data_IF_664463117087
#
_entry.id   IF_664463117087
#
_cell.length_a   1.000
_cell.length_b   1.000
_cell.length_c   1.000
_cell.angle_alpha   90.00
_cell.angle_beta   90.00
_cell.angle_gamma   90.00
#
_symmetry.space_group_name_H-M   'P 1'
#
loop_
_entity.id
_entity.type
_entity.pdbx_description
1 polymer ?
#
# COMPACT_ATOMS: atom_id res chain seq x y z
N UNK A 1 -4.54 5.34 -8.62
CA UNK A 1 -5.59 4.67 -9.88
C UNK A 1 -7.19 4.85 -9.90
N UNK A 2 -8.29 4.47 -10.71
CA UNK A 2 -8.94 4.81 -9.90
C UNK A 2 -9.65 4.07 -9.11
N UNK A 3 -11.01 4.23 -7.83
CA UNK A 3 -11.34 4.21 -6.62
C UNK A 3 -11.56 2.51 -6.85
N UNK A 4 -12.53 2.67 -7.71
CA UNK A 4 -13.06 0.90 -8.44
C UNK A 4 -12.10 -0.18 -8.31
N UNK A 5 -10.95 0.33 -9.24
CA UNK A 5 -9.58 -0.26 -9.52
C UNK A 5 -9.23 -0.69 -8.49
N UNK A 6 -8.64 0.25 -7.47
CA UNK A 6 -8.06 -0.38 -6.06
C UNK A 6 -8.82 -1.05 -5.27
N UNK A 7 -10.61 -0.80 -5.55
CA UNK A 7 -11.52 -2.02 -4.55
C UNK A 7 -11.05 -3.25 -4.91
N UNK A 8 -11.00 -3.54 -6.12
CA UNK A 8 -11.42 -5.23 -6.80
C UNK A 8 -9.95 -5.89 -6.69
N UNK A 9 -9.32 -4.89 -6.72
CA UNK A 9 -7.23 -5.44 -6.18
C UNK A 9 -7.49 -5.64 -4.50
N UNK A 10 -8.16 -5.13 -3.62
CA UNK A 10 -7.86 -4.96 -2.31
C UNK A 10 -8.79 -6.56 -1.77
N UNK A 11 -9.86 -6.58 -2.88
CA UNK A 11 -10.94 -7.52 -2.29
C UNK A 11 -10.37 -8.95 -3.16
N UNK A 12 -9.51 -8.95 -4.01
CA UNK A 12 -9.26 -10.12 -4.88
C UNK A 12 -7.95 -10.16 -3.64
N UNK A 13 -6.87 -9.67 -3.00
CA UNK A 13 -6.04 -9.84 -2.02
C UNK A 13 -6.48 -10.48 -0.87
N UNK A 14 -7.83 -10.24 -0.48
CA UNK A 14 -8.48 -10.59 0.59
C UNK A 14 -8.94 -11.90 0.37
N UNK A 15 -9.07 -12.26 -0.76
CA UNK A 15 -9.85 -13.71 -0.87
C UNK A 15 -8.74 -14.50 -0.80
N UNK A 16 -7.33 -14.19 -1.27
CA UNK A 16 -6.05 -14.79 -1.02
C UNK A 16 -5.94 -14.93 0.26
N UNK A 17 -5.78 -13.82 1.09
CA UNK A 17 -5.53 -13.64 2.56
C UNK A 17 -6.57 -15.28 3.09
N UNK A 18 -7.61 -15.31 3.21
CA UNK A 18 -8.45 -16.09 3.36
C UNK A 18 -8.18 -17.43 3.19
N UNK A 19 -7.88 -18.07 2.07
CA UNK A 19 -7.69 -19.00 1.63
C UNK A 19 -5.85 -19.67 1.81
N UNK A 20 -4.87 -19.04 2.18
CA UNK A 20 -3.44 -18.96 2.00
C UNK A 20 -3.33 -19.65 3.43
N UNK A 21 -3.73 -18.93 4.40
CA UNK A 21 -3.88 -19.16 5.97
C UNK A 21 -2.19 -18.16 6.45
N UNK A 22 -1.98 -17.47 5.35
CA UNK A 22 -1.05 -16.45 5.00
C UNK A 22 -1.32 -14.94 5.69
N UNK A 23 -0.51 -13.91 6.14
CA UNK A 23 -0.79 -12.43 5.69
C UNK A 23 -0.19 -12.13 4.25
N UNK A 24 -1.19 -11.44 3.98
CA UNK A 24 -1.09 -11.04 2.24
C UNK A 24 -0.77 -9.27 1.85
N UNK A 25 -0.17 -8.74 1.60
CA UNK A 25 -0.16 -7.61 1.38
C UNK A 25 -0.67 -7.05 0.08
N UNK A 26 -1.34 -5.56 0.61
CA UNK A 26 -1.86 -5.03 -0.85
C UNK A 26 -1.08 -4.48 -2.13
N UNK A 27 0.42 -3.78 -1.64
CA UNK A 27 0.79 -3.41 -2.67
C UNK A 27 0.54 -1.88 -1.61
N UNK A 28 1.02 -0.55 -2.29
CA UNK A 28 1.09 0.65 -1.82
C UNK A 28 -0.39 1.06 -2.58
N UNK A 29 -1.39 1.26 -1.62
CA UNK A 29 -2.71 2.27 -1.59
C UNK A 29 -2.59 3.68 -1.44
N UNK A 30 -3.40 4.38 -2.53
CA UNK A 30 -3.02 6.39 -1.66
C UNK A 30 -4.16 6.68 -0.88
N UNK A 31 -3.91 7.29 -0.37
CA UNK A 31 -4.84 7.94 1.10
C UNK A 31 -6.73 7.63 0.93
N UNK A 32 -6.62 8.01 -0.60
CA UNK A 32 -8.42 8.11 -1.09
C UNK A 32 -8.34 6.71 -1.16
N UNK A 33 -7.65 5.95 -2.43
CA UNK A 33 -8.48 4.46 -2.46
C UNK A 33 -8.54 3.74 -1.26
N UNK A 34 -6.98 3.79 0.09
CA UNK A 34 -7.76 3.09 1.46
C UNK A 34 -8.94 3.65 1.76
N UNK A 35 -9.36 5.16 1.91
CA UNK A 35 -10.51 5.11 2.40
C UNK A 35 -11.70 4.60 1.75
N UNK A 36 -11.41 4.73 0.41
CA UNK A 36 -12.83 3.80 -0.36
C UNK A 36 -12.95 2.08 0.11
N UNK A 37 -11.07 1.09 0.47
CA UNK A 37 -11.46 0.19 0.69
C UNK A 37 -11.76 -0.20 2.10
N UNK A 38 -11.33 0.60 3.37
CA UNK A 38 -11.17 0.35 4.49
C UNK A 38 -12.47 0.12 4.82
N UNK A 39 -13.72 0.38 4.67
CA UNK A 39 -14.87 0.39 5.08
C UNK A 39 -15.26 -0.89 4.51
N UNK A 40 -15.46 -1.58 3.49
CA UNK A 40 -15.75 -2.79 2.72
C UNK A 40 -15.40 -3.46 3.30
N UNK A 41 -13.74 -3.67 3.61
CA UNK A 41 -12.90 -4.61 4.26
C UNK A 41 -13.50 -4.82 5.71
N UNK A 42 -13.85 -3.73 6.28
CA UNK A 42 -14.49 -3.87 7.54
C UNK A 42 -15.99 -4.67 7.83
N UNK A 43 -16.61 -4.64 6.49
CA UNK A 43 -17.56 -5.98 6.28
C UNK A 43 -17.49 -7.36 5.67
N UNK A 44 -16.38 -7.47 6.04
CA UNK A 44 -15.75 -9.11 6.10
C UNK A 44 -15.78 -9.61 6.71
N UNK A 45 -16.36 -10.61 7.44
CA UNK A 45 -16.11 -11.69 8.55
C UNK A 45 -14.73 -12.44 8.42
N UNK A 46 -13.99 -12.50 9.69
CA UNK A 46 -13.18 -13.68 9.59
C UNK A 46 -11.74 -12.96 8.67
N UNK A 47 -11.40 -12.13 8.98
CA UNK A 47 -10.47 -10.80 7.79
C UNK A 47 -10.55 -9.70 8.80
N UNK A 48 -8.97 -9.23 9.46
CA UNK A 48 -8.37 -7.92 9.95
C UNK A 48 -7.39 -7.82 8.90
N UNK A 49 -6.94 -6.41 9.28
CA UNK A 49 -5.51 -5.79 8.49
C UNK A 49 -5.12 -4.56 9.45
N UNK A 50 -3.47 -4.69 9.21
CA UNK A 50 -2.75 -3.75 9.39
C UNK A 50 -2.20 -2.78 8.27
N UNK A 51 -2.25 -1.93 8.44
CA UNK A 51 -1.42 -0.40 7.59
C UNK A 51 0.14 -0.49 7.75
N UNK A 52 0.80 -0.34 6.88
CA UNK A 52 2.14 0.01 7.15
C UNK A 52 2.82 0.79 6.01
N UNK A 53 3.89 1.68 6.10
CA UNK A 53 4.41 2.77 4.95
C UNK A 53 3.74 3.84 5.75
N UNK A 54 4.54 5.15 5.19
CA UNK A 54 3.72 7.07 5.76
C UNK A 54 4.33 6.65 6.78
N UNK A 55 4.71 7.72 7.30
CA UNK A 55 4.57 8.95 8.67
C UNK A 55 3.34 8.76 9.28
N UNK A 56 2.53 9.72 8.03
CA UNK A 56 1.20 10.17 8.33
C UNK A 56 -0.12 9.81 7.31
N UNK A 57 -1.18 9.99 8.04
CA UNK A 57 -2.18 9.00 7.03
C UNK A 57 -2.82 9.80 5.89
N UNK A 58 -1.90 10.44 5.40
CA UNK A 58 -2.11 11.41 4.22
C UNK A 58 -0.71 10.47 2.70
N UNK A 59 -0.22 9.59 3.71
CA UNK A 59 1.12 8.83 2.46
C UNK A 59 0.13 7.59 2.00
N UNK A 60 0.91 6.84 0.94
CA UNK A 60 0.57 5.99 1.01
C UNK A 60 1.00 4.78 1.72
N UNK A 61 0.09 3.54 1.97
CA UNK A 61 0.74 2.52 2.89
C UNK A 61 -0.11 1.52 1.90
N UNK A 62 0.58 0.47 2.34
CA UNK A 62 0.39 -0.95 2.06
C UNK A 62 -0.55 -1.82 3.39
N UNK A 63 -2.19 -1.92 3.05
CA UNK A 63 -2.51 -3.26 3.67
C UNK A 63 -1.97 -4.52 3.72
N UNK A 64 -1.55 -4.68 5.21
CA UNK A 64 -1.34 -6.13 5.53
C UNK A 64 -2.76 -7.20 6.08
N UNK A 65 -2.92 -7.80 4.95
CA UNK A 65 -4.57 -8.61 5.37
C UNK A 65 -3.93 -9.90 6.04
N UNK A 66 -4.85 -10.62 6.57
CA UNK A 66 -4.72 -11.57 7.66
C UNK A 66 -6.50 -12.11 7.96
N UNK A 67 -5.92 -13.81 8.18
CA UNK A 67 -7.73 -14.14 8.61
C UNK A 67 -7.32 -13.67 10.23
N UNK A 68 -8.37 -13.20 10.97
CA UNK A 68 -8.55 -12.83 12.12
C UNK A 68 -7.81 -13.64 13.33
N UNK A 69 -7.57 -14.90 12.95
CA UNK A 69 -7.02 -15.86 13.57
C UNK A 69 -5.45 -15.71 13.60
N UNK A 70 -5.00 -15.27 13.28
CA UNK A 70 -3.47 -14.84 12.54
C UNK A 70 -2.66 -13.59 13.51
N UNK A 71 -1.50 -13.67 13.60
CA UNK A 71 -1.35 -12.18 14.55
C UNK A 71 -0.74 -11.53 13.34
N UNK A 72 -0.94 -10.38 13.12
CA UNK A 72 -0.37 -9.11 12.34
C UNK A 72 0.68 -8.36 12.72
N UNK A 73 1.09 -8.42 14.19
CA UNK A 73 1.90 -7.33 14.74
C UNK A 73 3.30 -7.83 14.68
N UNK A 74 4.08 -9.02 14.40
CA UNK A 74 5.04 -9.49 13.96
C UNK A 74 5.23 -9.36 12.76
N UNK A 75 4.80 -9.39 11.82
CA UNK A 75 4.73 -9.81 10.87
C UNK A 75 5.28 -8.17 9.67
N UNK A 76 6.75 -8.83 9.69
CA UNK A 76 7.47 -7.48 8.67
C UNK A 76 6.53 -7.33 7.11
N UNK A 77 6.63 -6.06 6.81
CA UNK A 77 6.66 -5.80 5.61
C UNK A 77 8.22 -5.26 4.37
N UNK A 78 8.60 -5.81 3.97
CA UNK A 78 9.72 -6.17 3.17
C UNK A 78 9.89 -4.74 2.37
N UNK A 79 10.25 -3.61 3.08
CA UNK A 79 10.71 -2.01 3.08
C UNK A 79 11.89 -2.20 2.76
N UNK A 80 12.33 -1.31 1.49
CA UNK A 80 13.70 -1.16 1.49
C UNK A 80 13.64 0.52 1.24
N UNK A 81 14.77 1.40 1.78
CA UNK A 81 14.34 3.11 1.52
C UNK A 81 15.53 3.28 0.29
N UNK A 82 15.75 4.13 -0.61
CA UNK A 82 16.13 4.65 -2.01
C UNK A 82 16.69 5.87 -1.52
N UNK A 83 17.75 5.94 -1.20
CA UNK A 83 18.13 7.59 -0.87
C UNK A 83 18.66 8.22 -2.27
N UNK A 84 17.90 9.25 -2.81
CA UNK A 84 18.02 10.09 -4.10
C UNK A 84 19.25 11.18 -3.52
N UNK A 85 19.75 11.44 -4.56
CA UNK A 85 20.84 12.47 -4.53
C UNK A 85 21.60 13.09 -5.57
N UNK A 86 21.00 14.44 -5.51
CA UNK A 86 21.10 15.32 -6.82
C UNK A 86 21.56 16.86 -6.53
N UNK A 87 21.90 17.91 -7.38
CA UNK A 87 21.92 19.11 -6.99
C UNK A 87 20.49 20.27 -6.64
N UNK A 88 19.87 19.41 -5.77
CA UNK A 88 18.86 19.68 -4.90
C UNK A 88 19.09 21.30 -4.67
N UNK A 89 19.79 22.09 -4.24
CA UNK A 89 20.25 23.46 -4.01
C UNK A 89 19.93 23.82 -5.13
N UNK A 90 20.54 23.98 -5.99
CA UNK A 90 20.09 25.30 -7.01
C UNK A 90 18.96 24.36 -8.29
N UNK A 91 18.44 23.04 -8.35
CA UNK A 91 17.63 22.58 -9.00
C UNK A 91 16.49 22.30 -8.25
N UNK A 92 15.75 23.04 -7.23
CA UNK A 92 14.98 22.13 -6.25
C UNK A 92 13.77 21.22 -7.33
N UNK A 93 13.52 19.96 -6.88
CA UNK A 93 12.61 19.21 -7.01
C UNK A 93 11.47 18.80 -5.85
N UNK A 94 10.18 18.94 -5.90
CA UNK A 94 9.20 18.34 -5.11
C UNK A 94 9.07 17.30 -5.29
N UNK A 95 7.87 16.52 -4.27
CA UNK A 95 7.50 15.07 -4.21
C UNK A 95 7.05 14.77 -5.83
N UNK A 96 6.52 15.82 -6.35
CA UNK A 96 5.82 15.24 -7.59
C UNK A 96 6.61 14.83 -8.60
N UNK A 97 7.53 15.62 -8.84
CA UNK A 97 8.83 15.64 -9.23
C UNK A 97 9.06 14.17 -9.60
N UNK A 98 9.07 13.58 -8.44
CA UNK A 98 10.14 12.32 -8.00
C UNK A 98 8.86 11.10 -8.25
N UNK A 99 7.85 11.74 -7.86
CA UNK A 99 6.23 10.40 -8.75
C UNK A 99 6.19 10.25 -10.21
N UNK A 100 6.57 11.51 -11.07
CA UNK A 100 6.44 11.52 -11.54
C UNK A 100 7.88 11.00 -13.21
N UNK A 101 8.99 11.13 -12.13
CA UNK A 101 9.54 10.10 -13.17
C UNK A 101 9.86 8.62 -12.14
N UNK A 102 9.24 8.18 -11.62
CA UNK A 102 8.90 6.93 -11.01
C UNK A 102 8.31 6.40 -12.05
N UNK A 103 7.18 7.14 -12.27
CA UNK A 103 5.95 6.76 -13.41
C UNK A 103 6.42 6.42 -15.24
N UNK A 104 7.35 7.22 -15.25
CA UNK A 104 8.20 6.75 -16.51
C UNK A 104 8.70 5.46 -16.72
N UNK A 105 8.89 5.01 -15.44
CA UNK A 105 10.12 3.65 -15.35
C UNK A 105 8.97 2.46 -15.35
N UNK A 106 9.24 1.18 -15.62
CA UNK A 106 8.17 0.14 -15.36
C UNK A 106 7.90 -0.57 -14.15
N UNK A 107 8.31 0.43 -13.17
CA UNK A 107 8.06 -0.23 -11.98
C UNK A 107 6.70 -0.25 -11.80
N UNK A 108 5.76 -1.37 -10.83
CA UNK A 108 4.61 -1.51 -10.79
C UNK A 108 4.17 -0.05 -9.54
N UNK A 109 3.02 0.80 -9.56
CA UNK A 109 2.89 2.34 -9.04
C UNK A 109 2.64 1.28 -7.79
N UNK A 110 1.97 0.37 -7.39
CA UNK A 110 2.28 -0.40 -5.81
C UNK A 110 3.21 -0.75 -5.44
N UNK A 111 4.16 -0.83 -5.84
CA UNK A 111 6.00 -0.94 -5.43
C UNK A 111 6.09 -0.41 -4.51
N UNK A 112 5.85 1.02 -4.41
CA UNK A 112 6.24 2.24 -4.01
C UNK A 112 5.43 3.04 -3.14
N UNK A 113 6.04 3.56 -1.89
CA UNK A 113 4.85 4.75 -1.43
C UNK A 113 5.81 5.64 -0.36
#
# INVERSE_FOLDING_TARGET
MAPSEALDHVLAVAEVALRSWQPEPTGFLDPEERFAVEPVLQQRSGLHWRGSGGITPAERQRLLLAREELPLGDVSMDFALVALKGNFLFDPAELEDFEAALLTTDVDPRGWG
#
